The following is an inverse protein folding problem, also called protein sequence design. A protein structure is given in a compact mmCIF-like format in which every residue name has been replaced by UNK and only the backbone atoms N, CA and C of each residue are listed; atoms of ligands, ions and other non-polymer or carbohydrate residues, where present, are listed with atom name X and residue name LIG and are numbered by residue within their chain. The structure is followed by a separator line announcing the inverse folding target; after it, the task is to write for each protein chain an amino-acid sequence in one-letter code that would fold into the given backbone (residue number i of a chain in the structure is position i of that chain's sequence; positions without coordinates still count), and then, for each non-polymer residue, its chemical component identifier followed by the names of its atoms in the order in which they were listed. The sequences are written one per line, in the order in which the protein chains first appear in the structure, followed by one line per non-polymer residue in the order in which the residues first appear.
data_IF_638968610333
#
_entry.id   IF_638968610333
#
_cell.length_a   1.000
_cell.length_b   1.000
_cell.length_c   1.000
_cell.angle_alpha   90.00
_cell.angle_beta   90.00
_cell.angle_gamma   90.00
#
_symmetry.space_group_name_H-M   'P 1'
#
loop_
_entity.id
_entity.type
_entity.pdbx_description
1 polymer ?
#
# COMPACT_ATOMS: atom_id res chain seq x y z
N UNK A 1 6.04 -16.84 8.13
CA UNK A 1 4.73 -16.62 7.60
C UNK A 1 4.30 -15.98 6.70
N UNK A 2 4.49 -14.77 5.99
CA UNK A 2 4.56 -14.40 4.47
C UNK A 2 5.59 -14.48 3.79
N UNK A 3 6.53 -14.92 4.00
CA UNK A 3 7.46 -14.85 3.03
C UNK A 3 7.41 -16.27 2.40
N UNK A 4 6.39 -17.50 2.57
CA UNK A 4 5.82 -17.99 1.81
C UNK A 4 4.69 -18.10 1.16
N UNK A 5 4.67 -16.86 0.76
CA UNK A 5 2.94 -16.54 0.49
C UNK A 5 3.29 -16.04 -1.20
N UNK A 6 2.93 -16.89 -1.88
CA UNK A 6 2.98 -17.12 -3.56
C UNK A 6 1.92 -16.28 -4.27
N UNK A 7 0.90 -15.81 -3.15
CA UNK A 7 -0.05 -15.17 -4.25
C UNK A 7 0.92 -13.31 -4.34
N UNK A 8 0.47 -12.68 -5.37
CA UNK A 8 0.90 -11.59 -6.26
C UNK A 8 0.00 -10.56 -5.87
N UNK A 9 0.19 -9.50 -4.96
CA UNK A 9 -0.18 -7.80 -5.07
C UNK A 9 0.13 -7.53 -5.76
N UNK A 10 -0.38 -6.51 -6.19
CA UNK A 10 0.20 -5.00 -7.06
C UNK A 10 0.20 -4.05 -5.78
N UNK A 11 0.98 -3.09 -6.07
CA UNK A 11 1.46 -1.89 -4.95
C UNK A 11 1.97 -0.83 -5.74
N UNK A 12 1.51 0.28 -5.22
CA UNK A 12 1.59 1.53 -5.56
C UNK A 12 2.44 2.57 -3.92
N UNK A 13 3.37 3.45 -4.80
CA UNK A 13 3.49 4.06 -3.23
C UNK A 13 2.90 5.42 -4.24
N UNK A 14 2.39 6.02 -3.03
CA UNK A 14 1.24 7.07 -3.94
C UNK A 14 1.89 8.58 -3.26
N UNK A 15 2.88 9.44 -4.11
CA UNK A 15 3.92 10.24 -3.89
C UNK A 15 3.07 11.37 -4.29
N UNK A 16 3.02 12.65 -3.63
CA UNK A 16 2.49 13.82 -4.48
C UNK A 16 2.72 14.27 -6.03
N UNK A 17 4.10 14.09 -6.56
CA UNK A 17 4.48 14.59 -7.53
C UNK A 17 4.51 12.91 -8.56
N UNK A 18 4.74 11.99 -7.62
CA UNK A 18 5.18 11.18 -8.73
C UNK A 18 4.29 9.68 -8.41
N UNK A 19 4.24 8.91 -8.84
CA UNK A 19 3.59 7.34 -8.36
C UNK A 19 4.70 6.43 -8.73
N UNK A 20 5.08 5.29 -7.84
CA UNK A 20 5.71 4.15 -7.81
C UNK A 20 5.04 3.13 -7.76
N UNK A 21 4.89 2.25 -9.00
CA UNK A 21 3.95 0.70 -9.09
C UNK A 21 4.69 -0.09 -9.38
N UNK A 22 4.66 -1.12 -8.52
CA UNK A 22 4.89 -2.67 -8.31
C UNK A 22 4.33 -3.37 -8.36
N UNK A 23 5.15 -5.07 -8.22
CA UNK A 23 4.60 -5.78 -7.76
C UNK A 23 5.28 -7.08 -6.50
N UNK A 24 4.39 -7.45 -5.95
CA UNK A 24 5.14 -8.18 -4.61
C UNK A 24 4.70 -9.78 -4.55
N UNK A 25 5.94 -10.25 -4.36
CA UNK A 25 4.92 -12.08 -4.46
C UNK A 25 6.22 -12.56 -2.92
N UNK A 26 5.48 -13.27 -2.27
CA UNK A 26 6.52 -13.90 -0.95
C UNK A 26 7.60 -12.78 -0.17
N UNK A 27 7.41 -11.21 -0.22
CA UNK A 27 7.91 -11.02 0.13
C UNK A 27 9.47 -10.05 -0.40
N UNK A 28 9.26 -10.55 -1.77
CA UNK A 28 9.68 -9.78 -2.94
C UNK A 28 9.37 -8.81 -4.28
N UNK A 29 9.68 -7.65 -4.66
CA UNK A 29 9.33 -6.89 -5.44
C UNK A 29 9.74 -8.85 -6.50
N UNK A 30 8.96 -8.75 -7.61
CA UNK A 30 8.86 -9.49 -8.82
C UNK A 30 9.37 -8.34 -10.08
N UNK A 31 8.94 -7.66 -10.05
CA UNK A 31 8.94 -6.27 -11.01
C UNK A 31 9.72 -5.10 -11.11
N UNK A 32 10.74 -5.03 -12.03
CA UNK A 32 11.48 -3.16 -11.50
C UNK A 32 10.21 -2.01 -11.45
N UNK A 33 10.35 -1.44 -10.43
CA UNK A 33 9.31 -0.59 -10.39
C UNK A 33 9.15 0.57 -11.38
N UNK A 34 7.66 0.37 -11.72
CA UNK A 34 7.51 1.69 -12.36
C UNK A 34 7.11 3.23 -11.89
N UNK A 35 7.60 4.25 -12.87
CA UNK A 35 7.38 5.45 -12.07
C UNK A 35 6.61 5.94 -13.25
N UNK A 36 5.34 7.29 -12.66
CA UNK A 36 4.75 8.06 -13.50
C UNK A 36 4.74 9.32 -12.43
N UNK A 37 4.40 10.32 -13.15
CA UNK A 37 3.73 11.53 -12.35
C UNK A 37 2.34 11.56 -12.04
N UNK A 38 1.89 11.92 -10.89
CA UNK A 38 1.05 12.20 -10.21
C UNK A 38 -0.31 12.68 -10.73
N UNK A 39 0.14 13.89 -11.46
CA UNK A 39 -0.78 14.44 -11.78
C UNK A 39 -1.79 14.84 -10.78
N UNK A 40 -1.60 15.02 -9.70
CA UNK A 40 -2.08 15.05 -8.19
C UNK A 40 -3.27 16.30 -8.59
N UNK A 41 -2.92 17.65 -9.15
CA UNK A 41 -3.72 19.06 -10.22
C UNK A 41 -4.95 18.71 -10.14
N UNK A 42 -4.77 17.10 -11.13
CA UNK A 42 -5.97 16.89 -12.01
C UNK A 42 -6.63 15.46 -11.61
N UNK A 43 -7.90 15.68 -11.40
CA UNK A 43 -8.34 14.40 -10.93
C UNK A 43 -8.72 13.39 -12.08
N UNK A 44 -9.01 13.49 -12.91
CA UNK A 44 -9.55 12.97 -14.50
C UNK A 44 -8.04 12.52 -14.62
N UNK A 45 -6.93 12.87 -15.14
CA UNK A 45 -5.65 12.58 -15.44
C UNK A 45 -4.97 12.21 -13.94
N UNK A 46 -4.95 12.00 -13.10
CA UNK A 46 -4.45 11.37 -11.78
C UNK A 46 -5.00 9.78 -11.95
N UNK A 47 -6.22 10.27 -11.85
CA UNK A 47 -7.55 8.76 -12.04
C UNK A 47 -7.03 7.79 -13.47
N UNK A 48 -6.43 8.29 -14.63
CA UNK A 48 -6.19 7.58 -15.42
C UNK A 48 -4.63 7.38 -15.62
N UNK A 49 -3.60 8.03 -14.93
CA UNK A 49 -2.38 7.69 -14.34
C UNK A 49 -2.13 6.80 -13.59
N UNK A 50 -3.40 6.32 -12.37
CA UNK A 50 -3.37 5.24 -11.62
C UNK A 50 -3.76 3.99 -12.67
N UNK A 51 -4.90 3.75 -13.81
CA UNK A 51 -5.16 2.56 -14.36
C UNK A 51 -3.72 2.58 -15.23
N UNK A 52 -3.58 3.11 -15.69
CA UNK A 52 -2.49 2.98 -16.81
C UNK A 52 -1.42 2.70 -16.05
N UNK A 53 -0.99 2.72 -15.17
CA UNK A 53 -0.05 2.16 -14.21
C UNK A 53 -0.04 1.11 -13.55
N UNK A 54 -1.35 0.90 -12.81
CA UNK A 54 -1.78 -0.88 -12.63
C UNK A 54 -1.85 -1.63 -13.98
N UNK A 55 -2.08 -1.46 -14.82
CA UNK A 55 -2.26 -1.94 -16.43
C UNK A 55 -0.89 -2.28 -16.77
N UNK A 56 -0.03 -1.46 -16.56
CA UNK A 56 1.35 -1.77 -17.11
C UNK A 56 2.27 -2.71 -16.19
N UNK A 57 1.60 -2.53 -14.95
CA UNK A 57 2.32 -3.65 -13.93
C UNK A 57 1.81 -5.08 -14.49
N UNK A 58 0.50 -5.25 -14.77
CA UNK A 58 -0.01 -6.22 -14.59
C UNK A 58 0.40 -7.06 -16.19
N UNK A 59 0.35 -6.10 -16.98
CA UNK A 59 1.30 -6.79 -18.42
C UNK A 59 2.64 -6.98 -18.51
N UNK A 60 3.75 -6.52 -17.40
CA UNK A 60 4.56 -7.35 -16.80
C UNK A 60 4.37 -8.86 -15.93
N UNK A 61 3.24 -9.02 -15.48
CA UNK A 61 3.40 -9.92 -14.89
C UNK A 61 3.81 -11.65 -15.26
N UNK A 62 3.90 -12.53 -14.62
CA UNK A 62 3.44 -13.90 -15.25
C UNK A 62 2.52 -14.65 -14.66
N UNK A 63 1.19 -14.00 -13.75
CA UNK A 63 0.11 -14.68 -13.35
C UNK A 63 -0.63 -13.59 -12.96
N UNK A 64 -2.09 -13.61 -12.69
CA UNK A 64 -3.28 -12.66 -12.28
C UNK A 64 -2.30 -12.37 -10.85
N UNK A 65 -2.64 -11.14 -10.53
CA UNK A 65 -2.76 -10.84 -8.80
C UNK A 65 -3.87 -10.87 -8.64
N UNK A 66 -4.06 -10.90 -7.36
CA UNK A 66 -5.23 -11.47 -6.45
C UNK A 66 -5.29 -10.03 -5.38
N UNK A 67 -4.83 -8.80 -5.35
CA UNK A 67 -5.15 -7.96 -5.13
C UNK A 67 -4.27 -6.52 -5.31
N UNK A 68 -4.94 -5.43 -5.37
CA UNK A 68 -4.22 -4.18 -5.21
C UNK A 68 -3.94 -3.63 -3.69
N UNK A 69 -2.97 -3.42 -3.19
CA UNK A 69 -2.69 -2.73 -2.14
C UNK A 69 -1.46 -1.54 -1.80
N UNK A 70 -2.10 -0.65 -1.07
CA UNK A 70 -0.88 0.62 -1.14
C UNK A 70 -1.54 1.60 -0.07
N UNK A 71 -0.49 2.74 0.02
CA UNK A 71 -0.35 3.52 1.42
C UNK A 71 -0.95 4.60 0.66
N UNK A 72 -2.06 5.50 0.77
CA UNK A 72 -2.34 6.81 0.53
C UNK A 72 -2.53 7.84 1.51
N UNK A 73 -2.11 9.15 1.26
CA UNK A 73 -2.07 10.01 2.57
C UNK A 73 -3.31 10.15 3.42
N UNK A 74 -3.96 10.70 4.39
CA UNK A 74 -4.76 11.07 4.72
C UNK A 74 -5.01 12.79 4.82
N UNK A 75 -6.32 12.99 4.87
CA UNK A 75 -7.71 12.59 5.20
C UNK A 75 -8.38 11.69 4.79
N UNK A 76 -8.35 10.09 4.92
CA UNK A 76 -9.72 9.53 4.40
C UNK A 76 -10.39 8.43 5.34
N UNK A 77 -11.45 8.16 4.71
CA UNK A 77 -12.45 7.34 5.36
C UNK A 77 -11.39 5.54 4.70
N UNK A 78 -10.58 4.87 5.18
CA UNK A 78 -9.67 3.76 4.66
C UNK A 78 -10.59 2.15 4.67
N UNK A 79 -11.53 2.38 5.36
CA UNK A 79 -12.56 1.73 5.79
C UNK A 79 -13.09 1.21 4.66
N UNK A 80 -13.86 2.03 3.97
CA UNK A 80 -14.68 2.35 2.86
C UNK A 80 -13.65 2.31 1.16
N UNK A 81 -12.54 2.80 1.31
CA UNK A 81 -11.43 3.44 0.68
C UNK A 81 -11.82 4.67 -0.16
N UNK A 82 -12.37 5.61 0.32
CA UNK A 82 -12.77 7.38 0.32
C UNK A 82 -11.30 8.01 0.50
N UNK A 83 -10.48 8.17 -0.42
CA UNK A 83 -9.24 9.12 0.26
C UNK A 83 -9.78 10.51 -0.38
N UNK A 84 -9.06 11.70 0.17
CA UNK A 84 -9.76 13.36 0.79
C UNK A 84 -10.86 13.11 1.58
N UNK A 85 -11.54 14.67 0.87
CA UNK A 85 -12.84 14.97 1.88
C UNK A 85 -12.61 16.00 2.65
N UNK A 86 -11.24 16.53 2.56
CA UNK A 86 -10.62 17.27 3.64
C UNK A 86 -9.43 18.40 2.61
N UNK A 87 -8.47 19.02 2.93
CA UNK A 87 -7.26 20.13 2.64
C UNK A 87 -6.22 18.89 2.47
N UNK A 88 -6.21 18.20 1.46
CA UNK A 88 -5.09 17.86 1.10
C UNK A 88 -3.63 18.54 0.20
N UNK A 89 -2.81 19.07 0.58
CA UNK A 89 -1.64 19.77 -0.28
C UNK A 89 -1.05 19.12 -1.53
N UNK A 90 -0.74 17.46 -1.11
CA UNK A 90 -0.41 17.00 -1.65
C UNK A 90 -1.05 16.31 -3.16
N UNK A 91 -2.27 16.37 -2.92
CA UNK A 91 -3.58 16.07 -4.02
C UNK A 91 -4.53 16.80 -3.75
N UNK A 92 -4.83 18.05 -4.55
CA UNK A 92 -5.53 18.88 -3.75
C UNK A 92 -7.13 18.64 -4.87
N UNK A 93 -6.68 18.01 -6.32
CA UNK A 93 -7.96 17.58 -6.58
C UNK A 93 -9.03 16.70 -6.13
N UNK A 94 -8.34 15.92 -5.08
CA UNK A 94 -9.49 14.80 -4.05
C UNK A 94 -9.73 15.79 -2.86
N UNK A 95 -9.56 16.90 -3.01
CA UNK A 95 -10.17 18.00 -1.73
C UNK A 95 -12.07 17.37 -1.49
N UNK A 96 -12.80 17.19 -2.36
CA UNK A 96 -14.22 16.36 -2.44
C UNK A 96 -14.53 15.11 -2.13
N UNK A 97 -13.36 14.82 -1.39
CA UNK A 97 -13.29 13.10 -1.68
C UNK A 97 -13.79 12.27 -2.63
N UNK A 98 -12.60 11.23 -2.89
CA UNK A 98 -12.98 10.59 -3.69
C UNK A 98 -13.01 8.71 -3.38
N UNK A 99 -13.72 7.92 -4.04
CA UNK A 99 -14.07 6.94 -3.87
C UNK A 99 -13.11 6.10 -4.73
N UNK A 100 -11.77 6.03 -4.55
CA UNK A 100 -10.78 5.57 -5.13
C UNK A 100 -10.62 3.99 -5.11
N UNK A 101 -10.68 3.42 -3.87
CA UNK A 101 -10.62 1.81 -3.73
C UNK A 101 -11.70 0.96 -4.28
N UNK A 102 -13.13 1.84 -4.04
CA UNK A 102 -14.54 1.03 -5.10
C UNK A 102 -14.26 1.46 -6.61
N UNK A 103 -13.48 1.94 -7.13
CA UNK A 103 -13.24 2.45 -8.70
C UNK A 103 -12.37 1.59 -8.84
N UNK A 104 -11.06 1.64 -8.22
CA UNK A 104 -10.27 0.63 -8.56
C UNK A 104 -10.61 -0.82 -8.28
N UNK A 105 -11.31 -0.97 -7.67
CA UNK A 105 -12.24 -2.36 -7.45
C UNK A 105 -12.83 -2.77 -8.74
N UNK A 106 -13.35 -1.94 -9.03
CA UNK A 106 -14.50 -1.89 -9.99
C UNK A 106 -13.76 -2.02 -11.38
N UNK A 107 -12.91 -1.38 -11.71
CA UNK A 107 -11.94 -1.31 -12.94
C UNK A 107 -10.83 -2.49 -13.22
N UNK A 108 -10.32 -3.11 -12.34
CA UNK A 108 -9.31 -4.06 -11.93
C UNK A 108 -10.67 -5.46 -11.61
N UNK A 109 -11.21 -5.49 -11.15
CA UNK A 109 -12.06 -7.00 -10.43
C UNK A 109 -11.53 -8.07 -9.61
N UNK A 110 -10.75 -7.26 -9.02
CA UNK A 110 -10.01 -7.77 -7.84
C UNK A 110 -10.26 -6.55 -6.69
N UNK A 111 -10.06 -7.42 -5.47
CA UNK A 111 -9.92 -6.37 -3.81
C UNK A 111 -9.13 -5.07 -4.07
N UNK A 112 -9.10 -3.90 -3.34
CA UNK A 112 -8.40 -2.68 -3.26
C UNK A 112 -8.44 -2.75 -1.65
N UNK A 113 -7.19 -2.48 -1.30
CA UNK A 113 -7.32 -2.42 0.40
C UNK A 113 -6.01 -0.59 0.11
N UNK A 114 -6.40 0.12 0.65
CA UNK A 114 -5.63 1.00 1.15
C UNK A 114 -5.66 1.39 2.46
N UNK A 115 -4.07 2.48 3.04
CA UNK A 115 -4.47 2.72 4.39
C UNK A 115 -3.61 3.24 4.67
N UNK A 116 -3.67 3.94 5.50
CA UNK A 116 -2.81 5.60 6.00
C UNK A 116 -1.44 4.90 5.48
N UNK A 117 -0.27 5.97 5.28
CA UNK A 117 1.28 5.69 4.62
C UNK A 117 2.12 5.59 6.59
N UNK A 118 1.90 6.57 7.45
CA UNK A 118 2.55 6.42 8.79
C UNK A 118 2.10 5.04 9.45
N UNK A 119 0.66 4.59 9.43
CA UNK A 119 0.09 3.29 9.97
C UNK A 119 0.88 2.22 9.48
N UNK A 120 0.76 2.66 8.35
CA UNK A 120 2.00 1.33 7.32
C UNK A 120 3.18 1.36 7.47
N UNK A 121 4.17 2.13 7.25
CA UNK A 121 5.34 2.37 7.73
C UNK A 121 5.39 2.12 9.27
N UNK A 122 4.37 2.12 10.12
CA UNK A 122 4.67 1.71 11.66
C UNK A 122 4.23 0.17 11.64
N UNK A 123 3.68 -0.93 10.95
CA UNK A 123 3.42 -1.77 10.67
C UNK A 123 4.63 -2.65 9.82
N UNK A 124 5.35 -2.30 9.27
CA UNK A 124 6.48 -2.90 8.34
C UNK A 124 7.28 -2.97 9.25
N UNK A 125 8.28 -1.75 10.32
CA UNK A 125 9.20 -1.40 11.10
C UNK A 125 8.52 -2.15 12.41
N UNK A 126 7.25 -2.76 12.85
CA UNK A 126 7.22 -3.85 13.67
C UNK A 126 7.13 -5.12 13.54
N UNK A 127 7.12 -5.68 12.30
CA UNK A 127 6.90 -7.03 11.31
C UNK A 127 8.50 -7.44 11.06
N UNK A 128 9.21 -6.58 10.36
CA UNK A 128 10.14 -6.38 9.28
C UNK A 128 11.63 -6.05 9.63
N UNK A 129 10.84 -4.69 10.27
CA UNK A 129 12.37 -3.60 10.84
C UNK A 129 12.90 -3.90 12.45
N UNK A 130 12.71 -2.61 12.78
CA UNK A 130 13.90 -2.11 14.14
C UNK A 130 13.34 -3.39 15.53
N UNK A 131 11.54 -3.14 15.24
CA UNK A 131 10.88 -3.96 16.51
C UNK A 131 11.25 -5.10 16.72
N UNK A 132 11.53 -6.20 15.30
CA UNK A 132 11.86 -7.72 16.24
C UNK A 132 13.11 -7.62 16.69
N UNK A 133 14.26 -6.61 16.27
CA UNK A 133 15.75 -6.96 16.79
C UNK A 133 15.98 -6.14 17.78
N UNK A 134 14.50 -5.34 18.23
CA UNK A 134 14.55 -4.52 19.86
C UNK A 134 14.01 -5.90 20.70
N UNK A 135 13.50 -6.68 20.34
CA UNK A 135 12.53 -7.16 21.48
C UNK A 135 13.76 -8.38 21.61
N UNK A 136 14.41 -8.90 20.33
CA UNK A 136 15.55 -9.92 20.60
C UNK A 136 16.52 -9.45 22.08
N UNK A 137 17.06 -8.11 21.56
CA UNK A 137 17.91 -7.70 22.57
C UNK A 137 17.24 -7.78 24.53
N UNK A 138 15.93 -6.89 23.92
CA UNK A 138 15.09 -7.09 25.70
C UNK A 138 14.98 -8.50 26.31
N UNK A 139 14.50 -9.28 25.23
CA UNK A 139 14.53 -10.82 25.65
C UNK A 139 16.27 -11.43 26.56
N UNK A 140 17.38 -10.86 25.62
CA UNK A 140 18.23 -11.46 26.26
C UNK A 140 18.99 -11.43 27.57
N UNK A 141 18.23 -9.74 27.70
CA UNK A 141 18.40 -9.05 28.89
C UNK A 141 17.66 -9.34 30.31
N UNK A 142 16.39 -10.16 29.71
CA UNK A 142 15.10 -10.14 30.63
C UNK A 142 14.61 -9.50 30.97
N UNK A 143 14.32 -8.57 30.02
CA UNK A 143 13.25 -7.34 29.78
C UNK A 143 11.79 -7.61 29.30
N UNK A 144 10.83 -7.13 29.41
CA UNK A 144 9.64 -7.58 28.48
C UNK A 144 9.84 -7.21 27.01
N UNK A 145 9.67 -7.72 26.61
CA UNK A 145 9.62 -7.22 24.91
C UNK A 145 8.46 -6.44 24.62
N UNK A 146 8.43 -5.20 24.11
CA UNK A 146 7.70 -4.44 23.37
C UNK A 146 6.15 -5.16 22.44
N UNK A 147 5.18 -4.63 22.65
CA UNK A 147 3.91 -5.66 22.67
C UNK A 147 3.94 -5.61 20.73
N UNK A 148 3.79 -6.55 20.12
CA UNK A 148 3.44 -6.35 18.76
C UNK A 148 2.24 -5.78 18.37
N UNK A 149 1.73 -4.96 17.76
CA UNK A 149 0.32 -4.77 17.34
C UNK A 149 -0.55 -5.64 16.58
N UNK A 150 -1.01 -6.36 17.01
CA UNK A 150 -2.10 -7.76 17.02
C UNK A 150 -3.13 -7.72 16.30
N UNK A 151 -3.78 -7.62 15.00
CA UNK A 151 -4.93 -7.38 14.39
C UNK A 151 -4.71 -8.78 13.28
N UNK A 152 -5.63 -9.47 13.12
CA UNK A 152 -5.55 -10.53 12.64
C UNK A 152 -6.44 -10.11 11.37
N UNK A 153 -6.77 -8.42 11.26
CA UNK A 153 -8.23 -8.24 9.93
C UNK A 153 -6.99 -7.42 9.06
N UNK A 154 -5.71 -7.22 9.05
CA UNK A 154 -4.70 -6.49 8.33
C UNK A 154 -3.91 -7.60 7.48
N UNK A 155 -3.64 -8.93 7.45
CA UNK A 155 -3.26 -9.63 7.23
C UNK A 155 -2.47 -9.63 5.52
N UNK A 156 -3.48 -9.09 4.76
CA UNK A 156 -3.21 -9.04 3.50
C UNK A 156 -2.30 -7.65 3.30
N UNK A 157 -2.53 -6.63 4.13
CA UNK A 157 -2.38 -5.43 3.75
C UNK A 157 -0.75 -4.78 4.82
N UNK A 158 -0.82 -5.58 5.52
CA UNK A 158 1.23 -5.64 5.92
C UNK A 158 1.80 -6.60 5.04
N UNK A 159 1.63 -7.47 4.61
CA UNK A 159 2.48 -8.04 4.30
C UNK A 159 2.87 -7.90 2.59
N UNK A 160 2.50 -6.86 1.98
CA UNK A 160 3.26 -5.62 1.09
C UNK A 160 3.96 -4.68 1.57
N UNK A 161 4.26 -4.54 2.85
CA UNK A 161 5.02 -3.01 2.62
C UNK A 161 6.12 -3.43 4.29
N UNK A 162 5.91 -4.74 4.48
CA UNK A 162 7.30 -5.35 5.48
C UNK A 162 8.63 -5.45 5.07
N UNK A 163 9.16 -4.44 3.79
CA UNK A 163 10.49 -4.68 3.07
C UNK A 163 11.08 -3.27 3.49
#
# INVERSE_FOLDING_TARGET
MYRNDNRTVITLDAGGTNFVFGAMRANKFIIDPITKPANAQDLDLCMQTLVDGFNEVIAKLDCKPVAISFAFPGPADYANGIVGGFYMPNFPSFRDGVALGPFLQEKFGIPVYINNDADLYAYGEALAGALPAVNEKLEALGSASVTRPCSATHSVQVSVWAL
#
